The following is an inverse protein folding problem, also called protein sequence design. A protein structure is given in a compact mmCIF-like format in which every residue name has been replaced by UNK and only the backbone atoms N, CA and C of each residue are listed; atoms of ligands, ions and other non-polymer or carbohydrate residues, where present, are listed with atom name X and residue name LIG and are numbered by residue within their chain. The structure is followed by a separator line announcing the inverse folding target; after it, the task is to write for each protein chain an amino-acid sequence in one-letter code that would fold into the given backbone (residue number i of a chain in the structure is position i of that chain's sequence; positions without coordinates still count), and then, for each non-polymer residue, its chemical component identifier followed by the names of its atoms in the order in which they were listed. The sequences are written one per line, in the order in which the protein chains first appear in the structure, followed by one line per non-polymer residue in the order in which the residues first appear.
data_IF_646976170861
#
_entry.id   IF_646976170861
#
_cell.length_a   1.000
_cell.length_b   1.000
_cell.length_c   1.000
_cell.angle_alpha   90.00
_cell.angle_beta   90.00
_cell.angle_gamma   90.00
#
_symmetry.space_group_name_H-M   'P 1'
#
loop_
_entity.id
_entity.type
_entity.pdbx_description
1 polymer ?
#
# COMPACT_ATOMS: atom_id res chain seq x y z
N UNK A 1 -9.80 22.25 -48.72
CA UNK A 1 -11.40 22.33 -48.37
C UNK A 1 -11.34 21.63 -47.48
N UNK A 2 -10.92 21.95 -45.93
CA UNK A 2 -11.43 21.36 -44.97
C UNK A 2 -11.80 21.55 -43.78
N UNK A 3 -12.72 21.69 -42.84
CA UNK A 3 -13.52 22.76 -41.96
C UNK A 3 -12.61 22.19 -40.87
N UNK A 4 -12.69 24.21 -40.29
CA UNK A 4 -11.98 24.14 -38.76
C UNK A 4 -13.22 24.10 -37.55
N UNK A 5 -13.16 23.13 -36.95
CA UNK A 5 -14.18 23.18 -36.12
C UNK A 5 -13.79 24.43 -35.07
N UNK A 6 -15.10 25.40 -34.62
CA UNK A 6 -15.24 26.43 -34.23
C UNK A 6 -15.22 26.09 -32.63
N UNK A 7 -13.98 26.39 -31.53
CA UNK A 7 -13.94 26.06 -30.78
C UNK A 7 -14.80 26.98 -29.87
N UNK A 8 -16.19 26.92 -29.61
CA UNK A 8 -16.96 27.92 -28.52
C UNK A 8 -16.17 28.29 -27.46
N UNK A 9 -16.36 29.44 -27.09
CA UNK A 9 -15.45 30.31 -26.21
C UNK A 9 -16.25 30.25 -25.37
N UNK A 10 -16.37 30.20 -24.07
CA UNK A 10 -17.28 30.09 -23.36
C UNK A 10 -16.99 31.57 -22.40
N UNK A 11 -18.36 32.19 -22.08
CA UNK A 11 -17.92 33.76 -22.01
C UNK A 11 -17.53 33.63 -20.33
N UNK A 12 -16.54 34.18 -19.85
CA UNK A 12 -15.53 34.60 -18.56
C UNK A 12 -16.46 35.37 -17.38
N UNK A 13 -17.91 35.01 -16.99
CA UNK A 13 -18.04 35.68 -15.63
C UNK A 13 -17.49 36.67 -15.60
N UNK A 14 -17.72 37.79 -15.32
CA UNK A 14 -16.52 38.98 -14.46
C UNK A 14 -17.36 38.65 -12.98
N UNK A 15 -15.64 38.24 -12.71
CA UNK A 15 -15.98 38.05 -10.84
C UNK A 15 -16.06 39.13 -10.30
N UNK A 16 -16.98 39.25 -9.37
CA UNK A 16 -17.44 40.71 -8.68
C UNK A 16 -16.34 41.44 -8.18
N UNK A 17 -16.17 42.60 -8.58
CA UNK A 17 -14.65 43.37 -7.67
C UNK A 17 -15.07 43.23 -6.25
N UNK A 18 -13.88 43.13 -5.53
CA UNK A 18 -14.17 43.69 -4.25
C UNK A 18 -13.79 44.82 -3.97
N UNK A 19 -14.41 45.57 -3.17
CA UNK A 19 -14.63 46.64 -2.64
C UNK A 19 -13.80 46.87 -1.01
N UNK A 20 -12.49 46.80 -0.84
CA UNK A 20 -11.98 46.98 0.57
C UNK A 20 -13.10 48.54 1.49
N UNK A 21 -12.70 47.79 2.50
CA UNK A 21 -13.65 48.91 3.23
C UNK A 21 -12.65 50.19 3.83
N UNK A 22 -13.06 51.38 3.76
CA UNK A 22 -11.71 52.40 3.75
C UNK A 22 -11.65 52.18 5.38
N UNK A 23 -12.34 52.23 6.55
CA UNK A 23 -12.06 51.92 7.31
C UNK A 23 -10.90 50.81 8.31
N UNK A 24 -10.81 49.83 7.43
CA UNK A 24 -9.91 48.71 7.47
C UNK A 24 -8.36 48.60 7.02
N UNK A 25 -8.50 50.09 5.45
CA UNK A 25 -7.57 50.02 4.26
C UNK A 25 -6.34 49.08 5.11
N UNK A 26 -5.75 49.62 6.54
CA UNK A 26 -4.22 49.60 6.72
C UNK A 26 -3.94 48.18 7.13
N UNK A 27 -4.94 47.34 7.42
CA UNK A 27 -5.63 45.55 7.62
C UNK A 27 -5.92 45.08 6.62
N UNK A 28 -5.90 45.18 5.56
CA UNK A 28 -5.77 44.28 4.50
C UNK A 28 -4.35 44.14 4.07
N UNK A 29 -4.30 42.63 4.14
CA UNK A 29 -3.06 42.04 3.54
C UNK A 29 -3.49 41.87 1.92
N UNK A 30 -3.06 42.59 1.02
CA UNK A 30 -3.04 42.16 -0.08
C UNK A 30 -2.56 41.74 -0.75
N UNK A 31 -1.29 40.24 -0.23
CA UNK A 31 -0.85 39.08 -0.57
C UNK A 31 -1.90 38.42 -0.03
N UNK A 32 -1.36 37.36 -0.79
CA UNK A 32 -2.12 35.60 -1.13
C UNK A 32 -1.50 35.00 0.51
N UNK A 33 -2.20 34.63 1.13
CA UNK A 33 -1.63 34.03 2.65
C UNK A 33 -1.77 32.88 2.77
N UNK A 34 -1.66 32.01 1.35
CA UNK A 34 -1.12 30.91 1.62
C UNK A 34 -1.64 29.92 0.24
N UNK A 35 -2.58 30.68 -0.31
CA UNK A 35 -3.15 30.16 -1.43
C UNK A 35 -1.67 29.39 -2.82
N UNK A 36 -0.68 29.35 -2.58
CA UNK A 36 0.53 28.90 -3.39
C UNK A 36 0.41 27.58 -3.48
N UNK A 37 0.14 26.87 -2.53
CA UNK A 37 0.66 25.53 -2.94
C UNK A 37 0.07 24.70 -4.31
N UNK A 38 0.69 24.75 -5.23
CA UNK A 38 0.15 24.35 -6.48
C UNK A 38 -0.42 22.75 -5.96
N UNK A 39 -1.76 22.89 -6.12
CA UNK A 39 -2.70 21.50 -6.09
C UNK A 39 -1.59 20.17 -6.79
N UNK A 40 -1.05 20.18 -7.47
CA UNK A 40 0.17 19.37 -7.97
C UNK A 40 1.45 18.96 -6.55
N UNK A 41 1.92 19.58 -5.93
CA UNK A 41 2.48 19.67 -4.78
C UNK A 41 1.95 18.74 -3.74
N UNK A 42 0.90 19.05 -3.37
CA UNK A 42 0.02 18.59 -2.33
C UNK A 42 -0.44 16.74 -2.84
N UNK A 43 -1.04 17.30 -4.09
CA UNK A 43 -1.08 15.75 -4.50
C UNK A 43 0.06 15.03 -4.95
N UNK A 44 1.14 15.40 -5.29
CA UNK A 44 2.25 14.55 -5.21
C UNK A 44 2.31 13.83 -3.69
N UNK A 45 2.66 14.94 -2.66
CA UNK A 45 2.61 14.63 -1.39
C UNK A 45 1.62 13.59 -1.02
N UNK A 46 0.66 13.42 -1.41
CA UNK A 46 -0.37 12.83 -0.81
C UNK A 46 -0.65 11.15 -1.57
N UNK A 47 0.20 11.37 -2.71
CA UNK A 47 0.74 10.05 -3.28
C UNK A 47 1.86 9.21 -3.11
N UNK A 48 2.68 10.02 -2.75
CA UNK A 48 3.97 9.31 -2.03
C UNK A 48 3.97 8.73 -0.86
N UNK A 49 3.12 9.56 -0.04
CA UNK A 49 2.79 9.18 1.03
C UNK A 49 2.14 7.94 1.28
N UNK A 50 1.13 7.86 0.54
CA UNK A 50 -0.44 6.84 -0.02
C UNK A 50 0.64 5.57 -0.16
N UNK A 51 1.63 5.59 -1.10
CA UNK A 51 3.03 4.56 -1.48
C UNK A 51 4.04 4.17 -0.09
N UNK A 52 4.21 5.19 0.76
CA UNK A 52 5.24 4.66 1.79
C UNK A 52 4.28 3.82 2.81
N UNK A 53 3.09 4.19 3.04
CA UNK A 53 2.09 3.79 3.91
C UNK A 53 2.07 2.46 3.24
N UNK A 54 1.92 2.11 2.38
CA UNK A 54 1.63 0.65 1.54
C UNK A 54 2.68 -0.36 1.47
N UNK A 55 4.09 0.24 1.30
CA UNK A 55 5.18 -0.28 1.19
C UNK A 55 5.36 -0.77 3.17
N UNK A 56 5.32 0.55 3.91
CA UNK A 56 5.20 -0.06 4.94
C UNK A 56 4.70 -1.10 5.53
N UNK A 57 3.23 -1.48 5.65
CA UNK A 57 2.19 -2.22 5.62
C UNK A 57 2.44 -3.78 4.61
N UNK A 58 3.25 -3.88 3.80
CA UNK A 58 3.80 -4.68 2.74
C UNK A 58 5.43 -5.27 3.51
N UNK A 59 6.15 -4.55 3.87
CA UNK A 59 7.18 -4.79 4.55
C UNK A 59 6.54 -5.68 6.03
N UNK A 60 5.86 -4.59 6.80
CA UNK A 60 5.35 -5.56 7.92
C UNK A 60 4.23 -7.03 7.81
N UNK A 61 3.72 -6.79 6.56
CA UNK A 61 2.90 -8.42 6.83
C UNK A 61 3.87 -9.44 5.51
N UNK A 62 4.70 -8.77 4.98
CA UNK A 62 5.34 -9.62 4.20
C UNK A 62 6.38 -10.27 4.04
N UNK A 63 7.07 -9.05 5.61
CA UNK A 63 7.87 -9.71 6.07
C UNK A 63 8.67 -10.94 5.63
N UNK A 64 10.18 -11.37 5.67
CA UNK A 64 11.09 -12.21 5.64
C UNK A 64 10.66 -13.46 6.90
N UNK A 65 10.10 -13.04 7.99
CA UNK A 65 9.68 -14.28 8.92
C UNK A 65 8.23 -14.43 8.65
N UNK A 66 7.28 -13.83 8.51
CA UNK A 66 5.79 -13.58 8.46
C UNK A 66 6.16 -14.78 7.22
N UNK A 67 6.45 -14.14 6.14
CA UNK A 67 6.47 -15.32 5.20
C UNK A 67 6.90 -16.80 4.74
N UNK A 68 8.23 -17.08 6.08
CA UNK A 68 8.31 -17.84 6.59
C UNK A 68 7.60 -18.74 7.08
N UNK A 69 6.61 -18.16 8.12
CA UNK A 69 5.54 -18.41 9.05
C UNK A 69 4.22 -18.81 8.44
N UNK A 70 4.10 -18.27 6.82
CA UNK A 70 2.81 -18.54 6.06
C UNK A 70 3.23 -19.86 5.16
N UNK A 71 4.46 -20.03 4.95
CA UNK A 71 4.84 -21.53 4.47
C UNK A 71 4.80 -22.40 4.72
N UNK A 72 5.13 -21.84 6.18
CA UNK A 72 5.06 -23.36 7.63
C UNK A 72 3.92 -23.67 7.61
N UNK A 73 2.68 -22.43 7.97
CA UNK A 73 1.39 -23.11 7.85
C UNK A 73 0.78 -23.93 6.69
N UNK A 74 1.22 -23.33 5.06
CA UNK A 74 1.41 -24.50 4.24
C UNK A 74 1.59 -25.68 4.17
N UNK A 75 2.34 -25.91 5.05
CA UNK A 75 3.25 -27.10 5.08
C UNK A 75 2.00 -28.37 6.06
N UNK A 76 1.26 -27.21 6.89
CA UNK A 76 0.85 -28.36 7.70
C UNK A 76 -0.54 -28.52 7.20
N UNK A 77 -1.51 -28.01 6.01
CA UNK A 77 -2.26 -28.60 5.33
C UNK A 77 -2.13 -29.26 4.25
N UNK A 78 -2.87 -30.55 4.36
CA UNK A 78 -2.66 -31.69 3.56
C UNK A 78 -3.35 -31.61 1.98
N UNK A 79 -4.00 -30.39 1.77
CA UNK A 79 -4.23 -29.77 0.39
C UNK A 79 -2.86 -28.87 -0.14
N UNK A 80 -1.61 -28.54 0.73
CA UNK A 80 -0.55 -28.18 -0.03
C UNK A 80 0.46 -28.69 -0.77
N UNK A 81 0.63 -28.43 -1.58
CA UNK A 81 1.91 -29.33 -2.98
C UNK A 81 3.48 -29.15 -1.29
N UNK A 82 3.38 -28.40 -0.34
CA UNK A 82 4.40 -28.14 0.61
C UNK A 82 4.14 -29.06 1.82
N UNK A 83 2.82 -29.91 2.27
CA UNK A 83 2.68 -30.82 2.92
C UNK A 83 3.53 -31.63 3.87
N UNK A 84 3.55 -31.47 4.71
CA UNK A 84 5.14 -32.37 5.75
C UNK A 84 6.30 -32.12 4.90
N UNK A 85 6.54 -30.96 4.24
CA UNK A 85 7.90 -30.48 4.51
C UNK A 85 8.66 -30.27 5.89
N UNK A 86 9.61 -31.01 5.99
CA UNK A 86 10.16 -31.33 7.24
C UNK A 86 11.29 -29.25 7.13
N UNK A 87 11.58 -28.75 5.88
CA UNK A 87 12.25 -27.78 6.22
C UNK A 87 11.22 -26.47 6.51
N UNK A 88 10.27 -26.59 5.57
CA UNK A 88 9.04 -25.12 6.33
C UNK A 88 8.45 -25.19 7.24
N UNK A 89 8.02 -26.59 8.15
CA UNK A 89 7.85 -26.80 9.15
C UNK A 89 8.46 -26.49 10.49
N UNK A 90 9.89 -26.87 10.42
CA UNK A 90 10.62 -26.00 11.25
C UNK A 90 10.79 -24.81 11.70
N UNK A 91 10.22 -23.77 10.95
CA UNK A 91 10.17 -22.17 11.41
C UNK A 91 8.84 -22.21 12.31
N UNK A 92 8.38 -23.20 12.95
CA UNK A 92 6.88 -23.20 13.38
C UNK A 92 7.27 -23.98 14.55
N UNK A 93 7.95 -24.70 14.77
CA UNK A 93 8.68 -25.66 15.52
C UNK A 93 9.95 -24.75 16.17
N UNK A 94 10.96 -23.93 15.83
CA UNK A 94 11.75 -23.37 16.45
C UNK A 94 10.54 -22.22 17.46
N UNK A 95 9.61 -21.78 16.83
CA UNK A 95 8.63 -21.00 17.70
C UNK A 95 8.13 -21.55 18.77
N UNK A 96 7.67 -22.78 19.15
CA UNK A 96 7.13 -23.59 20.13
C UNK A 96 8.41 -24.28 20.83
N UNK A 97 9.47 -23.83 20.43
CA UNK A 97 10.79 -24.99 21.25
C UNK A 97 10.41 -26.65 20.98
N UNK A 98 9.52 -26.41 19.88
CA UNK A 98 10.06 -28.12 19.70
C UNK A 98 10.91 -28.65 18.87
N UNK A 99 10.93 -29.85 18.89
CA UNK A 99 12.46 -30.85 18.08
C UNK A 99 11.94 -31.05 16.79
N UNK A 100 12.48 -30.67 15.58
CA UNK A 100 11.71 -31.28 14.16
C UNK A 100 12.74 -32.83 14.00
N UNK A 101 11.91 -33.76 14.17
CA UNK A 101 12.62 -34.66 14.04
C UNK A 101 12.27 -35.43 12.25
N UNK A 102 13.24 -35.40 11.79
CA UNK A 102 13.29 -35.55 9.83
C UNK A 102 12.92 -37.04 9.54
N UNK A 103 12.68 -37.86 10.32
CA UNK A 103 12.13 -39.07 10.10
C UNK A 103 10.92 -39.53 10.28
N UNK A 104 10.05 -38.66 11.21
CA UNK A 104 8.45 -38.77 11.56
C UNK A 104 7.89 -38.11 10.36
N UNK A 105 7.93 -37.11 9.78
CA UNK A 105 8.13 -36.53 8.54
C UNK A 105 8.10 -37.21 7.21
N UNK A 106 9.11 -37.89 7.10
CA UNK A 106 9.40 -38.91 6.28
C UNK A 106 8.76 -40.35 5.88
N UNK A 107 7.94 -40.98 7.45
CA UNK A 107 7.45 -41.86 7.41
C UNK A 107 6.24 -41.55 7.35
N UNK A 108 5.74 -40.14 8.10
CA UNK A 108 4.51 -39.60 8.02
C UNK A 108 3.97 -39.45 6.08
N UNK A 109 4.74 -38.85 5.63
CA UNK A 109 4.58 -38.67 4.19
C UNK A 109 4.32 -40.26 3.39
N UNK A 110 5.66 -40.99 3.66
CA UNK A 110 5.11 -42.26 3.06
C UNK A 110 4.33 -42.71 3.55
N UNK A 111 3.83 -42.64 4.48
CA UNK A 111 2.19 -43.47 4.73
C UNK A 111 1.46 -43.19 4.43
N UNK A 112 1.09 -41.91 4.33
CA UNK A 112 0.16 -41.22 3.16
C UNK A 112 -0.03 -41.87 1.70
N UNK A 113 1.51 -41.31 1.47
CA UNK A 113 0.83 -42.11 -0.30
C UNK A 113 0.87 -43.72 -0.38
N UNK A 114 0.75 -44.89 0.84
CA UNK A 114 0.43 -45.83 0.43
C UNK A 114 -1.23 -46.36 0.83
N UNK A 115 -1.73 -44.77 0.84
CA UNK A 115 -3.55 -45.24 1.16
C UNK A 115 -4.20 -44.12 -0.10
#
# INVERSE_FOLDING_TARGET
MAMAASATLRPEVPKRRRRANPTMDGYVVEGTTGHGDDDKTELQRLYYSMIDSVLGEMDQRFSERNSQLAKSLAALNPESDTFLDAKAVKHIMDLSGSPVIEAEFSTSTRRLQLF
#
